data_IF_510637431397
#
_entry.id   IF_510637431397
#
_cell.length_a   1.000
_cell.length_b   1.000
_cell.length_c   1.000
_cell.angle_alpha   90.00
_cell.angle_beta   90.00
_cell.angle_gamma   90.00
#
_symmetry.space_group_name_H-M   'P 1'
#
loop_
_entity.id
_entity.type
_entity.pdbx_description
1 polymer ?
#
# COMPACT_ATOMS: atom_id res chain seq x y z
N UNK A 1 19.22 -6.27 14.42
CA UNK A 1 18.72 -5.90 12.82
C UNK A 1 18.14 -7.64 12.00
N UNK A 2 17.32 -8.05 13.21
CA UNK A 2 16.79 -8.85 12.72
C UNK A 2 14.68 -8.76 12.54
N UNK A 3 14.01 -7.68 12.58
CA UNK A 3 12.71 -7.13 12.25
C UNK A 3 12.24 -7.50 10.95
N UNK A 4 13.15 -6.52 9.77
CA UNK A 4 12.80 -6.18 8.63
C UNK A 4 12.38 -7.63 7.85
N UNK A 5 13.61 -8.72 8.05
CA UNK A 5 13.42 -9.90 7.18
C UNK A 5 12.49 -10.49 7.99
N UNK A 6 12.29 -10.65 9.24
CA UNK A 6 11.42 -10.95 10.14
C UNK A 6 9.63 -11.02 9.31
N UNK A 7 9.74 -9.77 9.10
CA UNK A 7 8.20 -9.70 8.74
C UNK A 7 8.53 -10.24 7.09
N UNK A 8 9.13 -10.74 6.26
CA UNK A 8 9.30 -11.22 4.81
C UNK A 8 8.76 -12.78 5.41
N UNK A 9 9.18 -13.45 6.54
CA UNK A 9 8.33 -15.06 6.66
C UNK A 9 6.46 -14.83 7.37
N UNK A 10 6.53 -13.58 7.04
CA UNK A 10 4.53 -13.28 7.81
C UNK A 10 4.13 -13.75 6.57
N UNK A 11 3.07 -14.68 6.31
CA UNK A 11 2.43 -15.21 5.32
C UNK A 11 1.41 -13.85 5.40
N UNK A 12 0.53 -13.64 6.45
CA UNK A 12 0.00 -12.24 6.09
C UNK A 12 0.17 -10.78 5.52
N UNK A 13 1.61 -10.59 6.14
CA UNK A 13 2.41 -9.41 5.65
C UNK A 13 2.42 -9.82 4.15
N UNK A 14 2.91 -11.23 3.73
CA UNK A 14 3.25 -11.23 2.33
C UNK A 14 2.17 -11.27 1.76
N UNK A 15 1.00 -11.86 1.79
CA UNK A 15 -0.08 -11.36 0.79
C UNK A 15 -0.89 -10.29 1.00
N UNK A 16 -0.51 -9.32 1.90
CA UNK A 16 -0.73 -7.60 2.20
C UNK A 16 -0.16 -7.13 0.99
N UNK A 17 1.47 -6.99 1.19
CA UNK A 17 2.40 -6.82 0.28
C UNK A 17 1.83 -6.86 -1.01
N UNK A 18 1.77 -8.07 -1.50
CA UNK A 18 1.55 -8.78 -2.96
C UNK A 18 -0.09 -7.96 -2.98
N UNK A 19 -0.52 -7.88 -2.28
CA UNK A 19 -2.31 -7.37 -3.24
C UNK A 19 -1.53 -5.91 -2.76
N UNK A 20 -1.16 -5.00 -2.51
CA UNK A 20 -0.63 -3.60 -2.43
C UNK A 20 -0.13 -3.30 -3.61
N UNK A 21 1.03 -4.36 -4.37
CA UNK A 21 1.87 -4.10 -5.29
C UNK A 21 1.04 -4.57 -6.73
N UNK A 22 -0.15 -5.41 -6.56
CA UNK A 22 -0.75 -6.18 -7.34
C UNK A 22 -2.16 -4.61 -7.84
N UNK A 23 -2.66 -3.71 -6.62
CA UNK A 23 -3.51 -2.92 -7.15
C UNK A 23 -2.54 -1.82 -7.30
N UNK A 24 -0.88 -1.74 -7.40
CA UNK A 24 -0.32 0.01 -8.01
C UNK A 24 -0.33 -0.79 -9.42
N UNK A 25 0.12 -2.05 -9.69
CA UNK A 25 0.73 -2.47 -10.92
C UNK A 25 -1.11 -1.70 -11.67
N UNK A 26 -1.96 -2.40 -11.73
CA UNK A 26 -3.47 -2.48 -11.95
C UNK A 26 -3.63 -0.69 -11.97
N UNK A 27 -3.71 0.23 -11.34
CA UNK A 27 -3.74 1.43 -11.40
C UNK A 27 -2.84 2.33 -12.66
N UNK A 28 -1.37 1.54 -12.21
CA UNK A 28 -0.36 2.46 -13.27
C UNK A 28 -1.08 2.07 -14.57
N UNK A 29 -1.20 0.90 -14.96
CA UNK A 29 -1.64 0.48 -16.18
C UNK A 29 -2.95 1.01 -16.75
N UNK A 30 -3.96 1.13 -15.53
CA UNK A 30 -5.02 1.96 -15.89
C UNK A 30 -5.11 3.86 -15.98
N UNK A 31 -4.07 4.28 -15.55
CA UNK A 31 -4.02 5.44 -15.94
C UNK A 31 -2.48 6.32 -16.67
N UNK A 32 -1.96 5.40 -17.21
CA UNK A 32 -0.51 5.52 -17.54
C UNK A 32 0.25 5.99 -17.12
N UNK A 33 0.51 6.07 -15.76
CA UNK A 33 1.38 6.69 -14.94
C UNK A 33 2.70 5.37 -14.43
N UNK A 34 3.26 6.18 -13.59
CA UNK A 34 4.81 4.83 -13.17
C UNK A 34 4.09 4.25 -12.03
N UNK A 35 4.94 3.37 -11.50
CA UNK A 35 4.65 2.82 -10.42
C UNK A 35 4.82 2.89 -9.72
N UNK A 36 5.67 3.96 -9.46
CA UNK A 36 6.11 5.09 -7.84
C UNK A 36 4.91 6.02 -8.18
N UNK A 37 4.82 6.50 -9.11
CA UNK A 37 3.55 7.64 -9.14
C UNK A 37 2.41 6.68 -8.26
N UNK A 38 1.96 5.82 -8.74
CA UNK A 38 1.08 4.69 -8.41
C UNK A 38 1.00 4.29 -6.91
N UNK A 39 1.94 3.99 -6.40
CA UNK A 39 2.14 3.88 -5.21
C UNK A 39 1.73 4.84 -3.92
N UNK A 40 2.45 6.12 -4.44
CA UNK A 40 2.45 7.33 -3.85
C UNK A 40 1.16 8.03 -3.54
N UNK A 41 0.00 7.69 -4.62
CA UNK A 41 -1.20 7.92 -4.70
C UNK A 41 -1.67 7.19 -3.39
N UNK A 42 -1.57 6.22 -3.84
CA UNK A 42 -2.19 5.05 -2.90
C UNK A 42 -1.74 4.71 -1.47
N UNK A 43 -0.40 5.47 -0.82
CA UNK A 43 0.06 6.10 0.24
C UNK A 43 -0.72 7.34 1.06
N UNK A 44 -0.93 8.43 0.50
CA UNK A 44 -1.72 9.30 0.08
C UNK A 44 -3.39 9.27 0.52
N UNK A 45 -4.02 8.35 0.00
CA UNK A 45 -5.39 7.43 -0.02
C UNK A 45 -5.56 7.10 1.13
N UNK A 46 -4.45 6.30 1.41
CA UNK A 46 -4.18 5.36 2.86
C UNK A 46 -4.35 6.21 4.31
N UNK A 47 -3.80 7.53 3.67
CA UNK A 47 -3.25 8.79 4.69
C UNK A 47 -4.92 9.51 5.36
N UNK A 48 -5.26 9.96 3.83
CA UNK A 48 -6.60 10.27 4.30
C UNK A 48 -7.59 9.57 4.48
N UNK A 49 -7.75 8.43 4.28
CA UNK A 49 -8.66 7.65 5.02
C UNK A 49 -8.14 7.04 6.11
N UNK A 50 -6.97 6.82 7.06
CA UNK A 50 -6.90 7.25 8.23
C UNK A 50 -6.78 7.93 8.77
N UNK A 51 -6.62 9.50 8.11
CA UNK A 51 -7.06 10.75 9.09
C UNK A 51 -8.54 11.37 9.10
N UNK A 52 -9.76 10.52 8.52
CA UNK A 52 -11.06 10.99 8.66
C UNK A 52 -11.35 9.77 9.75
N UNK A 53 -10.91 8.93 10.37
CA UNK A 53 -11.17 7.91 11.65
C UNK A 53 -11.34 8.61 12.66
N UNK A 54 -10.46 10.03 12.84
CA UNK A 54 -11.22 10.61 14.07
C UNK A 54 -11.93 11.80 14.34
N UNK A 55 -13.00 12.00 13.09
CA UNK A 55 -13.95 12.85 13.24
C UNK A 55 -15.76 11.89 13.29
N UNK A 56 -15.29 10.92 14.16
CA UNK A 56 -16.73 10.54 14.83
C UNK A 56 -16.67 9.91 15.99
N UNK A 57 -16.95 10.75 16.69
CA UNK A 57 -17.33 11.46 18.29
C UNK A 57 -17.38 12.39 18.44
#
# INVERSE_FOLDING_TARGET
MSGLLGGLTDPKFMAELSERTRIAEHVAAQMGVTMEEARAALRAFAAETSSDGHTLH
#
